data_IF_201604552554
#
_entry.id   IF_201604552554
#
_cell.length_a   1.000
_cell.length_b   1.000
_cell.length_c   1.000
_cell.angle_alpha   90.00
_cell.angle_beta   90.00
_cell.angle_gamma   90.00
#
_symmetry.space_group_name_H-M   'P 1'
#
loop_
_entity.id
_entity.type
_entity.pdbx_description
1 polymer ?
#
# COMPACT_ATOMS: atom_id res chain seq x y z
N UNK A 1 77.12 -38.46 -12.92
CA UNK A 1 75.93 -37.29 -12.36
C UNK A 1 75.37 -36.41 -13.39
N UNK A 2 73.65 -36.17 -13.27
CA UNK A 2 73.27 -35.83 -14.08
C UNK A 2 73.02 -34.62 -12.71
N UNK A 3 72.66 -33.18 -13.23
CA UNK A 3 73.04 -32.03 -12.31
C UNK A 3 71.41 -31.70 -11.80
N UNK A 4 70.39 -32.75 -12.37
CA UNK A 4 68.89 -32.77 -12.10
C UNK A 4 68.63 -34.23 -11.22
N UNK A 5 69.65 -34.94 -10.45
CA UNK A 5 69.48 -36.20 -9.62
C UNK A 5 70.26 -35.87 -8.83
N UNK A 6 69.98 -36.50 -7.74
CA UNK A 6 71.34 -36.52 -6.31
C UNK A 6 71.32 -38.14 -5.52
N UNK A 7 71.97 -38.32 -5.06
CA UNK A 7 72.38 -40.13 -4.45
C UNK A 7 72.67 -40.62 -5.39
N UNK A 8 73.27 -40.12 -6.51
CA UNK A 8 73.62 -40.87 -8.06
C UNK A 8 74.58 -42.19 -7.92
N UNK A 9 74.33 -43.26 -8.04
CA UNK A 9 74.83 -44.50 -7.34
C UNK A 9 74.93 -45.35 -8.81
N UNK A 10 75.90 -46.22 -9.04
CA UNK A 10 76.12 -46.77 -10.18
C UNK A 10 75.48 -48.13 -10.09
N UNK A 11 74.70 -48.56 -11.40
CA UNK A 11 73.75 -49.77 -10.90
C UNK A 11 74.77 -50.60 -11.90
N UNK A 12 74.52 -52.12 -11.93
CA UNK A 12 75.10 -53.64 -12.29
C UNK A 12 75.34 -53.27 -13.43
N UNK A 13 74.71 -52.29 -14.38
CA UNK A 13 74.30 -52.07 -15.95
C UNK A 13 75.82 -51.15 -16.47
N UNK A 14 76.16 -50.78 -15.21
CA UNK A 14 77.16 -49.58 -15.36
C UNK A 14 76.54 -48.28 -15.47
N UNK A 15 75.20 -47.89 -15.53
CA UNK A 15 74.54 -46.84 -15.43
C UNK A 15 74.43 -45.54 -14.29
N UNK A 16 74.94 -44.51 -14.24
CA UNK A 16 74.75 -44.15 -13.04
C UNK A 16 73.45 -43.17 -13.23
N UNK A 17 72.79 -43.13 -12.27
CA UNK A 17 70.84 -43.10 -12.27
C UNK A 17 71.04 -42.45 -10.54
N UNK A 18 70.55 -41.61 -10.09
CA UNK A 18 70.36 -40.82 -8.90
C UNK A 18 68.21 -40.93 -8.54
N UNK A 19 68.06 -40.28 -7.54
CA UNK A 19 66.46 -40.42 -7.12
C UNK A 19 66.13 -38.55 -7.75
N UNK A 20 65.14 -38.31 -8.20
CA UNK A 20 64.96 -36.86 -8.30
C UNK A 20 64.80 -35.49 -7.16
N UNK A 21 65.99 -35.01 -7.33
CA UNK A 21 65.92 -33.77 -6.32
C UNK A 21 64.29 -32.66 -6.38
N UNK A 22 63.63 -33.01 -5.45
CA UNK A 22 62.72 -32.26 -4.22
C UNK A 22 63.21 -31.02 -4.86
N UNK A 23 61.93 -30.01 -4.61
CA UNK A 23 61.61 -28.58 -4.49
C UNK A 23 62.74 -27.86 -3.43
N UNK A 24 63.08 -28.75 -2.08
CA UNK A 24 63.88 -28.50 -1.05
C UNK A 24 65.04 -28.84 -1.00
N UNK A 25 65.54 -29.55 -2.13
CA UNK A 25 67.00 -30.07 -2.56
C UNK A 25 67.37 -31.21 -2.33
N UNK A 26 65.97 -32.00 -1.67
CA UNK A 26 66.41 -33.44 -1.21
C UNK A 26 66.44 -34.43 -2.07
N UNK A 27 67.33 -35.65 -2.36
CA UNK A 27 67.10 -36.33 -3.55
C UNK A 27 66.06 -37.47 -2.76
N UNK A 28 65.02 -37.52 -3.76
CA UNK A 28 64.37 -38.51 -3.61
C UNK A 28 62.40 -38.30 -2.62
N UNK A 29 62.79 -37.01 -2.01
CA UNK A 29 62.28 -36.16 -1.44
C UNK A 29 60.73 -35.83 -2.15
N UNK A 30 59.56 -35.75 -1.12
CA UNK A 30 58.02 -35.61 -1.53
C UNK A 30 57.94 -33.89 -2.05
N UNK A 31 58.54 -33.18 -1.61
CA UNK A 31 58.25 -31.44 -2.15
C UNK A 31 58.67 -31.41 -3.93
N UNK A 32 57.40 -32.14 -4.32
CA UNK A 32 57.57 -32.33 -5.89
C UNK A 32 56.45 -31.51 -6.30
N UNK A 33 56.34 -30.86 -7.79
CA UNK A 33 55.43 -29.71 -8.06
C UNK A 33 53.63 -30.70 -8.39
N UNK A 34 52.50 -29.99 -7.65
CA UNK A 34 51.49 -30.52 -6.85
C UNK A 34 51.51 -31.14 -5.74
N UNK A 35 52.80 -31.40 -4.99
CA UNK A 35 52.69 -31.86 -3.73
C UNK A 35 51.76 -30.53 -2.77
N UNK A 36 51.58 -30.77 -1.29
CA UNK A 36 50.76 -29.75 -0.68
C UNK A 36 52.65 -29.16 -0.22
N UNK A 37 52.15 -27.70 0.03
CA UNK A 37 53.16 -26.54 1.12
C UNK A 37 52.44 -25.53 1.51
N UNK A 38 53.44 -24.76 2.69
CA UNK A 38 52.48 -23.67 3.14
C UNK A 38 53.74 -22.50 2.68
N UNK A 39 52.83 -21.64 2.58
CA UNK A 39 53.97 -20.24 1.82
C UNK A 39 53.72 -19.40 2.83
N UNK A 40 53.12 -19.27 4.45
CA UNK A 40 52.93 -18.66 5.11
C UNK A 40 52.46 -17.39 5.01
N UNK A 41 51.31 -17.11 3.34
CA UNK A 41 50.74 -16.19 3.08
C UNK A 41 48.81 -16.71 3.86
N UNK A 42 48.67 -15.89 5.00
CA UNK A 42 47.16 -16.19 5.50
C UNK A 42 46.12 -15.48 4.48
N UNK A 43 46.15 -14.99 2.94
CA UNK A 43 45.33 -14.89 2.26
C UNK A 43 45.22 -16.07 1.06
N UNK A 44 45.86 -17.04 1.15
CA UNK A 44 45.65 -18.17 0.17
C UNK A 44 45.59 -19.21 1.09
N UNK A 45 45.43 -20.52 0.97
CA UNK A 45 45.05 -22.12 0.95
C UNK A 45 45.38 -22.59 -0.51
N UNK A 46 45.70 -24.12 0.06
CA UNK A 46 45.44 -25.32 -0.87
C UNK A 46 46.83 -25.06 -1.28
N UNK A 47 47.85 -24.48 -1.22
CA UNK A 47 49.24 -24.24 -1.42
C UNK A 47 49.54 -25.41 -2.24
N UNK A 48 50.21 -25.65 -3.15
CA UNK A 48 51.15 -26.32 -3.79
C UNK A 48 52.44 -26.21 -4.55
N UNK A 49 53.29 -26.98 -4.35
CA UNK A 49 54.54 -26.39 -5.40
C UNK A 49 54.38 -26.74 -7.27
N UNK A 50 54.58 -25.25 -7.69
CA UNK A 50 54.52 -25.25 -8.87
C UNK A 50 55.58 -25.92 -9.78
N UNK A 51 55.81 -26.10 -11.17
CA UNK A 51 56.73 -26.77 -11.66
C UNK A 51 58.33 -26.06 -11.62
N UNK A 52 58.29 -24.62 -11.09
CA UNK A 52 59.58 -23.72 -10.70
C UNK A 52 59.49 -23.90 -9.51
N UNK A 53 59.48 -25.09 -8.52
CA UNK A 53 59.53 -25.33 -7.12
C UNK A 53 59.32 -23.70 -6.43
N UNK A 54 58.44 -23.21 -6.81
CA UNK A 54 57.22 -22.12 -5.73
C UNK A 54 56.21 -22.56 -5.58
N UNK A 55 56.37 -22.25 -3.96
CA UNK A 55 54.91 -22.72 -2.95
C UNK A 55 54.24 -21.41 -3.46
N UNK A 56 52.73 -21.78 -3.78
CA UNK A 56 51.75 -20.50 -3.77
C UNK A 56 50.76 -21.28 -3.40
N UNK A 57 49.74 -20.52 -2.86
CA UNK A 57 48.06 -21.16 -2.80
C UNK A 57 47.27 -20.23 -3.61
N UNK A 58 45.79 -20.40 -3.53
CA UNK A 58 44.85 -20.20 -4.04
C UNK A 58 44.11 -19.31 -3.45
N UNK A 59 43.75 -18.25 -4.22
CA UNK A 59 43.62 -17.25 -3.04
C UNK A 59 41.70 -17.31 -2.48
N UNK A 60 41.46 -16.83 -0.91
CA UNK A 60 40.14 -17.73 -0.74
C UNK A 60 39.41 -16.52 -1.09
N UNK A 61 37.96 -17.36 -1.39
CA UNK A 61 36.71 -16.82 -1.90
C UNK A 61 36.43 -15.68 -0.15
N UNK A 62 34.89 -15.43 -0.54
CA UNK A 62 34.06 -14.41 0.08
C UNK A 62 33.63 -15.68 1.15
N UNK A 63 33.59 -16.60 1.23
CA UNK A 63 33.07 -18.08 2.03
C UNK A 63 34.24 -18.71 2.58
N UNK A 64 35.43 -18.25 2.44
CA UNK A 64 36.85 -19.08 3.06
C UNK A 64 37.04 -20.02 2.39
N UNK A 65 36.87 -20.32 1.11
CA UNK A 65 36.73 -21.66 0.17
C UNK A 65 38.33 -21.31 -0.85
N UNK A 66 39.42 -21.65 -0.74
CA UNK A 66 40.40 -21.30 -1.33
C UNK A 66 40.30 -21.65 -2.96
N UNK A 67 40.00 -21.25 -4.12
CA UNK A 67 39.66 -20.94 -5.50
C UNK A 67 38.52 -21.23 -5.48
N UNK A 68 37.51 -20.51 -4.11
CA UNK A 68 36.14 -21.18 -4.66
C UNK A 68 35.53 -19.76 -5.26
N UNK A 69 34.06 -20.23 -5.73
CA UNK A 69 33.35 -19.34 -6.81
C UNK A 69 32.76 -18.48 -6.46
N UNK A 70 32.73 -18.16 -4.62
CA UNK A 70 32.12 -17.11 -4.36
C UNK A 70 33.11 -15.48 -4.40
N UNK A 71 32.98 -15.02 -5.39
CA UNK A 71 33.43 -13.72 -5.32
C UNK A 71 32.62 -12.65 -6.07
N UNK A 72 33.63 -11.25 -5.53
CA UNK A 72 32.35 -10.06 -5.64
C UNK A 72 31.86 -10.16 -7.17
N UNK A 73 30.39 -9.56 -7.30
CA UNK A 73 29.86 -9.72 -8.30
C UNK A 73 29.34 -11.16 -8.58
N UNK A 74 29.58 -12.53 -8.33
CA UNK A 74 28.91 -13.33 -7.86
C UNK A 74 27.64 -13.55 -7.43
N UNK A 75 26.42 -14.24 -7.92
CA UNK A 75 25.66 -14.62 -7.27
C UNK A 75 25.40 -14.64 -5.78
N UNK A 76 24.25 -14.73 -4.72
CA UNK A 76 24.11 -15.12 -2.95
C UNK A 76 22.88 -14.62 -2.86
N UNK A 77 22.30 -14.93 -1.60
CA UNK A 77 20.69 -15.00 -1.10
C UNK A 77 21.61 -14.26 0.32
N UNK A 78 20.72 -13.23 0.87
CA UNK A 78 21.35 -12.91 2.02
C UNK A 78 20.32 -12.85 2.76
N UNK A 79 18.90 -13.89 2.37
CA UNK A 79 17.74 -14.12 2.99
C UNK A 79 16.86 -13.04 3.23
N UNK A 80 16.95 -11.71 2.94
CA UNK A 80 16.10 -10.39 2.61
C UNK A 80 15.06 -10.65 1.97
N UNK A 81 13.95 -10.69 2.40
CA UNK A 81 12.65 -10.44 1.50
C UNK A 81 12.38 -9.49 0.90
N UNK A 82 13.33 -7.82 0.84
CA UNK A 82 13.68 -7.14 0.43
C UNK A 82 13.91 -6.35 -0.07
N UNK A 83 15.11 -7.43 -0.68
CA UNK A 83 16.21 -7.35 -1.80
C UNK A 83 15.98 -8.04 -3.05
N UNK A 84 16.26 -8.10 -4.16
CA UNK A 84 16.60 -8.84 -4.95
C UNK A 84 17.99 -9.22 -5.63
N UNK A 85 18.29 -9.93 -6.77
CA UNK A 85 19.45 -9.91 -7.13
C UNK A 85 20.62 -9.76 -6.43
N UNK A 86 21.15 -10.72 -5.13
CA UNK A 86 21.56 -10.86 -4.28
C UNK A 86 23.27 -11.14 -5.12
N UNK A 87 23.85 -10.43 -4.47
CA UNK A 87 25.60 -10.55 -5.46
C UNK A 87 26.14 -10.08 -4.04
N UNK A 88 27.82 -10.54 -3.90
CA UNK A 88 29.07 -10.32 -3.10
C UNK A 88 29.35 -9.10 -3.24
N UNK A 89 29.49 -8.08 -2.70
CA UNK A 89 30.27 -6.57 -2.77
C UNK A 89 31.87 -6.97 -2.61
N UNK A 90 32.64 -5.85 -2.95
CA UNK A 90 34.02 -5.92 -2.89
C UNK A 90 34.65 -6.31 -1.08
N UNK A 91 33.80 -6.45 -0.23
CA UNK A 91 34.11 -6.31 1.11
C UNK A 91 33.49 -7.73 1.26
N UNK A 92 33.39 -8.70 0.36
CA UNK A 92 32.34 -10.34 0.57
C UNK A 92 31.04 -10.12 1.81
N UNK A 93 30.54 -8.49 1.53
CA UNK A 93 28.97 -8.92 1.85
C UNK A 93 27.94 -9.38 1.00
N UNK A 94 27.26 -9.96 0.68
CA UNK A 94 26.17 -10.36 0.13
C UNK A 94 24.92 -9.18 1.06
N UNK A 95 24.81 -9.09 -0.52
CA UNK A 95 23.33 -7.56 -0.55
C UNK A 95 22.91 -7.59 -1.65
N UNK A 96 21.57 -7.52 -1.71
CA UNK A 96 20.72 -7.38 -2.90
C UNK A 96 20.47 -6.10 -2.95
N UNK A 97 19.69 -5.73 -4.55
CA UNK A 97 19.17 -4.20 -4.74
C UNK A 97 18.05 -4.48 -3.99
N UNK A 98 17.20 -2.92 -3.61
CA UNK A 98 16.32 -3.13 -2.80
C UNK A 98 14.80 -2.86 -3.90
N UNK A 99 13.90 -3.84 -3.17
CA UNK A 99 12.36 -4.03 -4.25
C UNK A 99 11.48 -2.83 -3.16
N UNK A 100 10.93 -2.45 -4.28
CA UNK A 100 9.74 -1.86 -3.95
C UNK A 100 8.51 -2.22 -3.55
N UNK A 101 7.60 -1.62 -2.61
CA UNK A 101 6.42 -2.47 -2.64
C UNK A 101 5.73 -3.89 -3.40
N UNK A 102 5.87 -3.72 -5.34
CA UNK A 102 5.42 -3.58 -5.89
C UNK A 102 6.55 -5.24 -6.33
N UNK A 103 7.77 -5.22 -5.74
CA UNK A 103 8.49 -6.42 -6.08
C UNK A 103 9.62 -5.45 -7.34
N UNK A 104 9.73 -4.47 -7.75
CA UNK A 104 10.39 -3.49 -8.74
C UNK A 104 11.81 -3.27 -8.00
N UNK A 105 12.63 -3.56 -8.45
CA UNK A 105 13.68 -3.05 -7.99
C UNK A 105 14.43 -1.92 -8.59
N UNK A 106 14.65 -0.82 -7.37
CA UNK A 106 14.75 0.52 -7.39
C UNK A 106 13.64 0.95 -7.46
N UNK A 107 12.52 0.15 -7.59
CA UNK A 107 11.08 0.68 -7.85
C UNK A 107 10.72 1.80 -6.48
N UNK A 108 9.63 2.68 -7.04
CA UNK A 108 9.27 3.75 -6.51
C UNK A 108 7.84 3.19 -5.90
N UNK A 109 7.00 2.18 -6.02
CA UNK A 109 5.57 2.03 -4.92
C UNK A 109 6.06 1.78 -3.46
N UNK A 110 4.83 2.16 -3.26
CA UNK A 110 5.10 2.65 -1.68
C UNK A 110 3.44 2.14 -1.09
N UNK A 111 4.15 1.84 0.44
CA UNK A 111 2.50 1.13 0.84
C UNK A 111 1.97 2.50 1.39
N UNK A 112 0.75 2.93 0.63
CA UNK A 112 0.39 4.06 1.27
C UNK A 112 -0.70 3.82 2.62
N UNK A 113 -1.27 4.97 2.64
CA UNK A 113 -2.24 4.92 3.85
C UNK A 113 -2.90 4.27 4.30
N UNK A 114 -4.14 3.40 3.04
CA UNK A 114 -4.59 2.69 2.95
C UNK A 114 -4.38 1.22 3.11
N UNK A 115 -2.80 1.21 3.24
CA UNK A 115 -2.15 -0.19 3.07
C UNK A 115 -1.86 -0.88 1.70
N UNK A 116 -2.22 -0.29 1.06
CA UNK A 116 -2.22 -0.65 -0.55
C UNK A 116 -0.91 0.29 -1.12
N UNK A 117 -0.30 -1.15 -1.93
CA UNK A 117 1.29 -0.98 -2.67
C UNK A 117 0.58 0.05 -4.07
N UNK A 118 0.93 1.07 -3.79
CA UNK A 118 0.72 2.11 -4.89
C UNK A 118 1.35 2.74 -5.49
N UNK A 119 1.26 3.79 -6.36
CA UNK A 119 2.50 4.40 -7.34
C UNK A 119 3.70 3.79 -8.11
N UNK A 120 4.51 3.98 -8.20
CA UNK A 120 5.69 3.76 -9.42
C UNK A 120 4.73 2.60 -10.55
N UNK A 121 5.18 1.89 -10.40
CA UNK A 121 4.58 0.87 -11.79
C UNK A 121 3.49 -0.12 -11.39
N UNK A 122 2.76 0.31 -10.39
CA UNK A 122 0.70 -0.11 -9.89
C UNK A 122 0.16 -0.01 -10.92
N UNK A 123 -0.03 1.28 -11.29
CA UNK A 123 -0.69 2.33 -11.69
C UNK A 123 -2.52 2.73 -10.50
N UNK A 124 -1.86 2.07 -9.63
CA UNK A 124 -2.81 2.98 -8.70
C UNK A 124 -2.32 4.15 -8.13
N UNK A 125 -3.52 5.15 -8.20
CA UNK A 125 -3.20 6.38 -7.26
C UNK A 125 -2.73 6.30 -5.51
N UNK A 126 -1.83 7.18 -5.03
CA UNK A 126 -1.44 6.53 -3.75
C UNK A 126 -2.41 8.00 -2.89
N UNK A 127 -2.72 7.42 -1.67
CA UNK A 127 -3.61 7.78 -0.86
C UNK A 127 -4.62 9.08 -1.71
N UNK A 128 -5.60 8.17 -2.56
CA UNK A 128 -6.83 8.86 -3.45
C UNK A 128 -8.03 9.36 -2.29
N UNK A 129 -8.39 10.77 -2.68
CA UNK A 129 -9.14 11.52 -1.56
C UNK A 129 -10.07 11.99 -2.93
N UNK A 130 -11.21 11.09 -3.35
CA UNK A 130 -11.95 11.59 -4.71
C UNK A 130 -12.55 12.96 -4.21
N UNK A 131 -13.32 13.20 -3.26
CA UNK A 131 -14.14 14.60 -3.00
C UNK A 131 -13.41 15.84 -2.46
N UNK A 132 -12.37 15.50 -1.86
CA UNK A 132 -11.48 16.44 -1.32
C UNK A 132 -11.64 16.75 0.13
N UNK A 133 -12.36 15.99 0.82
CA UNK A 133 -12.88 15.95 2.37
C UNK A 133 -11.21 16.09 3.02
N UNK A 134 -10.46 15.45 2.74
CA UNK A 134 -9.17 15.26 3.61
C UNK A 134 -9.30 13.46 4.10
N UNK A 135 -10.38 13.16 4.06
CA UNK A 135 -10.45 11.44 4.42
C UNK A 135 -10.11 10.60 3.30
N UNK A 136 -9.30 9.61 2.97
CA UNK A 136 -9.13 9.16 2.15
C UNK A 136 -10.10 8.00 1.73
N UNK A 137 -10.05 7.69 0.45
CA UNK A 137 -11.31 7.15 0.05
C UNK A 137 -11.49 5.37 0.76
N UNK A 138 -10.29 5.19 1.15
CA UNK A 138 -10.50 3.59 1.92
C UNK A 138 -11.20 3.71 3.23
N UNK A 139 -11.17 5.00 4.07
CA UNK A 139 -11.44 5.39 5.03
C UNK A 139 -12.92 6.26 5.38
N UNK A 140 -13.34 6.67 4.16
CA UNK A 140 -14.26 7.36 3.41
C UNK A 140 -15.44 6.88 3.58
N UNK A 141 -16.54 6.65 3.95
CA UNK A 141 -17.80 6.64 4.25
C UNK A 141 -19.25 7.41 3.13
N UNK A 142 -18.40 8.32 2.64
CA UNK A 142 -19.49 8.99 1.33
C UNK A 142 -18.50 9.65 0.68
N UNK A 143 -17.58 8.48 -0.51
CA UNK A 143 -16.37 8.49 -1.48
C UNK A 143 -16.44 9.84 -2.52
N UNK A 144 -17.95 10.09 -2.57
CA UNK A 144 -17.99 11.20 -3.49
C UNK A 144 -18.97 12.53 -3.31
N UNK A 145 -18.76 12.76 -1.77
CA UNK A 145 -19.54 13.65 -0.90
C UNK A 145 -18.83 14.38 0.21
N UNK A 146 -18.25 15.16 0.25
CA UNK A 146 -17.11 15.55 1.50
C UNK A 146 -17.84 15.49 2.36
N UNK A 147 -17.59 14.94 3.23
CA UNK A 147 -18.06 14.92 5.28
C UNK A 147 -16.93 14.54 5.91
N UNK A 148 -15.85 15.57 6.30
CA UNK A 148 -14.50 15.30 6.92
C UNK A 148 -15.10 14.61 8.47
N UNK A 149 -16.27 14.88 9.06
CA UNK A 149 -16.52 14.31 10.37
C UNK A 149 -17.21 12.96 10.02
N UNK A 150 -17.10 12.43 9.58
CA UNK A 150 -17.41 10.57 8.77
C UNK A 150 -18.71 9.88 9.24
N UNK A 151 -19.53 11.09 9.79
CA UNK A 151 -20.69 11.40 10.51
C UNK A 151 -21.66 9.42 10.19
N UNK A 152 -21.68 8.62 10.38
CA UNK A 152 -22.60 7.63 10.38
C UNK A 152 -23.46 7.31 11.43
N UNK A 153 -24.63 7.53 11.38
CA UNK A 153 -25.52 7.54 13.14
C UNK A 153 -25.51 6.01 13.19
N UNK A 154 -26.26 5.50 12.24
CA UNK A 154 -27.04 4.09 12.22
C UNK A 154 -25.50 2.89 12.36
N UNK A 155 -24.59 3.59 11.60
CA UNK A 155 -23.25 2.48 12.08
C UNK A 155 -23.34 1.33 10.80
N UNK A 156 -23.92 1.55 9.32
CA UNK A 156 -24.17 0.37 8.12
C UNK A 156 -22.35 0.60 7.21
N UNK A 157 -22.45 1.97 7.33
CA UNK A 157 -20.82 1.97 6.93
C UNK A 157 -21.03 2.89 5.77
N UNK A 158 -22.57 3.19 5.79
CA UNK A 158 -22.32 4.70 4.48
C UNK A 158 -22.69 6.14 5.63
N UNK A 159 -22.32 6.62 4.86
CA UNK A 159 -22.00 8.31 5.95
C UNK A 159 -23.70 9.18 5.73
N UNK A 160 -24.00 9.40 7.03
CA UNK A 160 -25.09 10.27 7.22
C UNK A 160 -25.21 11.43 5.76
N UNK A 161 -24.41 11.66 5.24
CA UNK A 161 -24.76 13.22 4.08
C UNK A 161 -25.14 12.05 2.84
N UNK A 162 -24.53 10.89 2.65
CA UNK A 162 -24.75 10.24 1.38
C UNK A 162 -25.86 8.92 1.73
N UNK A 163 -26.08 8.69 3.22
CA UNK A 163 -26.90 7.57 3.27
C UNK A 163 -28.83 8.57 3.35
N UNK A 164 -29.33 7.48 2.29
CA UNK A 164 -30.71 7.84 1.77
C UNK A 164 -31.52 7.23 3.38
N UNK A 165 -31.54 6.33 4.49
CA UNK A 165 -31.58 6.08 5.49
C UNK A 165 -31.12 6.56 6.83
N UNK A 166 -30.49 7.58 7.14
CA UNK A 166 -29.59 8.02 8.01
C UNK A 166 -29.81 7.29 9.57
N UNK A 167 -31.02 6.38 10.03
CA UNK A 167 -31.08 5.69 11.31
C UNK A 167 -31.86 4.10 11.55
N UNK A 168 -31.76 4.00 10.00
CA UNK A 168 -32.41 2.28 9.78
C UNK A 168 -31.23 1.92 8.90
N UNK A 169 -29.95 1.12 9.51
CA UNK A 169 -28.92 0.03 8.34
C UNK A 169 -29.32 -0.09 7.14
N UNK A 170 -29.06 0.23 6.25
CA UNK A 170 -29.17 0.05 4.36
C UNK A 170 -28.07 0.29 4.06
N UNK A 171 -27.23 -1.01 4.20
CA UNK A 171 -25.54 -0.76 3.21
C UNK A 171 -25.61 -0.85 1.47
N UNK A 172 -26.98 -1.44 1.32
CA UNK A 172 -27.09 -1.50 -0.16
C UNK A 172 -27.76 -0.45 -0.56
N UNK A 173 -28.57 0.26 -0.13
CA UNK A 173 -28.68 1.87 -0.35
C UNK A 173 -30.39 1.88 -1.06
N UNK A 174 -30.94 0.96 -1.39
CA UNK A 174 -32.19 0.39 -1.87
C UNK A 174 -33.17 1.49 -2.14
N UNK A 175 -33.89 1.92 -2.91
CA UNK A 175 -34.67 2.59 -3.26
C UNK A 175 -34.90 2.85 -4.88
N UNK A 176 -36.04 1.82 -4.86
CA UNK A 176 -36.92 1.24 -5.56
C UNK A 176 -37.41 2.40 -6.63
N UNK A 177 -38.37 3.22 -5.93
CA UNK A 177 -38.90 4.61 -6.63
C UNK A 177 -38.00 5.59 -6.77
N UNK A 178 -36.90 5.80 -6.61
CA UNK A 178 -36.01 6.90 -6.10
C UNK A 178 -36.23 8.34 -6.27
N UNK A 179 -36.97 8.13 -5.05
CA UNK A 179 -37.23 9.31 -4.54
C UNK A 179 -36.35 10.16 -2.95
N UNK A 180 -35.52 9.15 -3.15
CA UNK A 180 -34.42 9.16 -2.57
C UNK A 180 -34.74 9.15 -0.98
N UNK A 181 -35.18 8.47 -0.68
CA UNK A 181 -35.87 7.85 0.41
C UNK A 181 -35.48 5.84 0.00
N UNK A 182 -34.64 5.19 1.47
CA UNK A 182 -34.28 3.88 0.90
C UNK A 182 -35.42 3.16 1.41
N UNK A 183 -35.82 2.07 0.63
CA UNK A 183 -36.63 0.94 0.95
C UNK A 183 -36.95 0.58 2.23
N UNK A 184 -35.88 0.90 3.28
CA UNK A 184 -35.83 0.10 4.52
C UNK A 184 -37.29 1.28 5.05
N UNK A 185 -36.83 2.56 4.83
CA UNK A 185 -37.28 3.71 5.65
C UNK A 185 -38.32 4.48 5.29
N UNK A 186 -39.20 3.81 4.19
CA UNK A 186 -40.17 4.36 3.69
C UNK A 186 -41.39 4.40 4.53
N UNK A 187 -42.18 4.68 4.56
CA UNK A 187 -43.28 4.61 4.91
C UNK A 187 -43.06 4.75 6.78
N UNK A 188 -41.86 5.18 7.13
CA UNK A 188 -42.20 5.42 8.67
C UNK A 188 -40.42 6.59 9.27
N UNK A 189 -41.25 7.47 8.39
CA UNK A 189 -40.56 9.03 8.16
C UNK A 189 -41.69 9.77 9.25
N UNK A 190 -41.33 10.93 9.37
CA UNK A 190 -42.15 11.82 10.48
C UNK A 190 -43.56 11.94 9.56
N UNK A 191 -44.74 11.59 9.78
CA UNK A 191 -46.05 11.64 9.52
C UNK A 191 -46.39 13.23 10.48
N UNK A 192 -46.09 14.46 9.27
CA UNK A 192 -46.95 15.98 9.49
C UNK A 192 -48.30 15.71 8.78
N UNK A 193 -49.55 15.65 9.37
CA UNK A 193 -50.48 16.00 8.85
C UNK A 193 -50.80 17.07 8.16
N UNK A 194 -50.78 17.26 6.80
CA UNK A 194 -51.96 17.99 6.02
C UNK A 194 -52.38 18.07 4.59
N UNK A 195 -53.37 17.43 4.39
CA UNK A 195 -54.10 17.47 3.18
C UNK A 195 -53.28 17.23 1.87
N UNK A 196 -52.25 17.07 2.11
CA UNK A 196 -51.28 16.96 0.52
C UNK A 196 -51.48 15.24 0.98
N UNK A 197 -51.80 14.07 0.29
CA UNK A 197 -50.86 12.73 0.23
C UNK A 197 -49.40 12.79 0.23
N UNK A 198 -48.84 12.87 1.69
CA UNK A 198 -47.30 12.53 1.62
C UNK A 198 -46.20 14.16 1.09
N UNK A 199 -46.38 14.70 2.45
CA UNK A 199 -45.43 15.81 1.91
C UNK A 199 -43.83 14.44 2.78
N UNK A 200 -42.80 13.91 1.70
CA UNK A 200 -41.80 13.69 1.94
C UNK A 200 -40.49 14.55 1.78
N UNK A 201 -39.60 14.67 3.29
CA UNK A 201 -38.79 15.35 2.81
C UNK A 201 -37.41 14.33 3.77
N UNK A 202 -36.45 14.78 3.12
CA UNK A 202 -35.20 13.73 3.06
C UNK A 202 -34.28 14.20 2.85
N UNK A 203 -32.79 14.01 3.21
CA UNK A 203 -32.91 12.85 4.60
C UNK A 203 -33.48 13.77 5.81
N UNK A 204 -33.71 13.34 6.42
CA UNK A 204 -34.61 14.53 7.80
C UNK A 204 -34.34 13.84 8.99
N UNK A 205 -33.02 13.72 9.78
CA UNK A 205 -32.22 14.87 10.11
C UNK A 205 -31.19 15.37 8.44
N UNK A 206 -31.00 16.40 8.27
CA UNK A 206 -29.96 16.68 7.04
C UNK A 206 -29.10 17.45 7.63
N UNK A 207 -27.97 17.37 6.73
CA UNK A 207 -26.71 18.22 7.10
C UNK A 207 -26.52 19.24 5.99
N UNK A 208 -27.81 19.71 5.73
CA UNK A 208 -27.85 20.86 4.92
C UNK A 208 -28.20 20.73 3.16
N UNK A 209 -28.58 19.61 3.22
CA UNK A 209 -29.38 19.34 1.14
C UNK A 209 -30.48 18.33 2.10
N UNK A 210 -31.61 19.22 1.74
CA UNK A 210 -33.27 18.63 1.83
C UNK A 210 -33.82 18.50 -0.04
N UNK A 211 -34.54 17.00 -0.23
CA UNK A 211 -35.22 17.12 -1.72
C UNK A 211 -36.83 16.34 -0.45
N UNK A 212 -37.62 16.94 -1.37
CA UNK A 212 -38.75 16.86 -1.59
C UNK A 212 -39.32 15.44 -2.21
N UNK A 213 -39.60 14.36 -1.18
CA UNK A 213 -40.31 13.33 -2.55
C UNK A 213 -41.59 13.60 -3.02
N UNK A 214 -41.89 13.17 -4.61
CA UNK A 214 -43.03 13.45 -5.12
C UNK A 214 -42.91 14.92 -5.67
N UNK A 215 -44.18 14.75 -6.57
CA UNK A 215 -44.71 16.15 -6.79
C UNK A 215 -45.37 17.33 -5.96
N UNK A 216 -44.94 18.08 -5.47
CA UNK A 216 -46.10 19.22 -5.09
C UNK A 216 -46.54 20.19 -5.85
N UNK A 217 -47.71 20.06 -6.78
CA UNK A 217 -48.09 20.95 -7.89
C UNK A 217 -48.43 22.39 -7.42
N UNK A 218 -48.33 23.05 -7.81
CA UNK A 218 -48.76 24.60 -7.20
C UNK A 218 -47.57 25.45 -6.18
N UNK A 219 -46.76 24.83 -5.58
CA UNK A 219 -45.31 24.88 -4.62
C UNK A 219 -44.78 26.14 -5.18
N UNK A 220 -44.51 27.48 -4.30
CA UNK A 220 -44.14 28.44 -4.96
C UNK A 220 -42.69 28.70 -4.14
N UNK A 221 -43.08 28.72 -2.49
CA UNK A 221 -42.04 28.94 -1.61
C UNK A 221 -41.87 28.10 -0.64
N UNK A 222 -40.71 28.57 0.16
CA UNK A 222 -40.56 27.74 1.47
C UNK A 222 -39.96 28.51 2.29
N UNK A 223 -41.10 28.45 3.31
CA UNK A 223 -40.82 29.17 4.80
C UNK A 223 -40.13 27.99 5.76
N UNK A 224 -39.06 28.82 6.26
CA UNK A 224 -38.00 28.15 7.46
C UNK A 224 -38.54 28.73 8.79
N UNK A 225 -38.99 28.27 9.40
CA UNK A 225 -39.35 28.85 10.57
C UNK A 225 -38.70 28.19 12.02
N UNK A 226 -37.55 28.77 13.13
CA UNK A 226 -37.59 28.41 14.24
C UNK A 226 -38.12 27.40 14.87
N UNK A 227 -38.08 26.78 16.16
CA UNK A 227 -38.55 26.18 17.40
C UNK A 227 -39.64 27.21 18.09
N UNK A 228 -39.02 28.56 18.33
CA UNK A 228 -40.13 29.22 18.85
C UNK A 228 -40.71 30.20 17.97
N UNK A 229 -40.93 29.36 16.47
CA UNK A 229 -41.90 30.18 15.46
C UNK A 229 -40.99 31.98 15.04
N UNK A 230 -40.33 31.94 14.86
CA UNK A 230 -39.99 32.93 14.11
C UNK A 230 -38.89 32.67 13.05
N UNK A 231 -40.06 33.53 11.93
CA UNK A 231 -39.46 33.40 10.52
C UNK A 231 -37.66 33.58 10.47
N UNK A 232 -36.56 31.97 10.09
CA UNK A 232 -35.34 32.60 9.68
C UNK A 232 -34.96 32.42 8.04
N UNK A 233 -36.03 31.97 7.07
CA UNK A 233 -35.80 32.24 6.00
C UNK A 233 -37.07 32.02 5.18
N UNK A 234 -36.79 32.64 3.92
CA UNK A 234 -37.69 32.46 2.83
C UNK A 234 -37.07 32.23 1.51
N UNK A 235 -37.42 30.74 1.18
CA UNK A 235 -36.57 30.10 -0.31
C UNK A 235 -37.93 29.82 -1.24
N UNK A 236 -37.42 30.36 -2.29
CA UNK A 236 -38.31 29.71 -3.88
C UNK A 236 -38.06 28.30 -3.38
N UNK A 237 -39.69 27.82 -3.99
CA UNK A 237 -39.57 26.21 -3.95
C UNK A 237 -38.74 25.46 -4.88
N UNK A 238 -37.97 24.70 -4.92
CA UNK A 238 -37.18 23.26 -5.34
C UNK A 238 -37.39 22.51 -5.31
N UNK A 239 -37.38 21.32 -5.92
CA UNK A 239 -37.19 20.02 -5.54
C UNK A 239 -36.06 19.38 -4.43
N UNK A 240 -34.86 20.05 -4.69
CA UNK A 240 -33.79 20.07 -3.38
C UNK A 240 -33.50 21.88 -3.00
N UNK A 241 -33.25 21.41 -2.15
CA UNK A 241 -33.10 22.81 -1.25
C UNK A 241 -31.59 22.71 -0.50
N UNK A 242 -30.44 23.87 -0.67
CA UNK A 242 -29.82 23.48 0.13
C UNK A 242 -29.91 24.54 1.30
N UNK A 243 -30.06 24.36 2.17
CA UNK A 243 -29.76 24.70 4.03
C UNK A 243 -27.94 24.90 4.37
N UNK A 244 -26.91 24.87 3.60
CA UNK A 244 -25.56 24.82 4.06
C UNK A 244 -25.47 26.34 4.77
N UNK A 245 -25.95 27.28 4.16
CA UNK A 245 -26.13 29.00 4.59
C UNK A 245 -27.14 28.83 6.16
N UNK A 246 -27.30 27.66 6.52
CA UNK A 246 -29.03 28.42 7.58
C UNK A 246 -27.47 27.16 8.96
N UNK A 247 -28.19 27.86 10.07
CA UNK A 247 -27.77 27.48 11.09
C UNK A 247 -27.91 25.83 11.40
N UNK A 248 -27.11 25.24 12.38
CA UNK A 248 -27.68 24.11 12.85
C UNK A 248 -28.91 23.90 14.04
N UNK A 249 -29.74 23.06 13.56
CA UNK A 249 -30.81 23.46 14.42
C UNK A 249 -32.52 22.79 14.02
N UNK A 250 -33.42 22.86 14.99
CA UNK A 250 -34.59 22.17 14.58
C UNK A 250 -35.46 23.47 13.83
N UNK A 251 -36.23 22.99 12.50
CA UNK A 251 -37.22 23.95 12.09
C UNK A 251 -38.32 23.35 11.36
N UNK A 252 -39.29 24.31 11.44
CA UNK A 252 -40.35 24.04 10.84
C UNK A 252 -40.58 24.79 9.32
N UNK A 253 -40.72 23.87 8.53
CA UNK A 253 -40.36 24.27 6.76
C UNK A 253 -42.19 24.46 6.70
N UNK A 254 -42.57 25.01 5.76
CA UNK A 254 -43.91 25.27 5.72
C UNK A 254 -44.03 25.60 3.72
N UNK A 255 -44.84 25.20 3.20
CA UNK A 255 -44.54 25.15 1.71
C UNK A 255 -45.69 26.18 1.53
N UNK A 256 -45.53 27.05 0.39
CA UNK A 256 -46.55 28.01 -0.13
C UNK A 256 -47.16 28.12 -1.41
N UNK A 257 -48.22 28.40 -2.16
CA UNK A 257 -48.45 28.84 -3.06
C UNK A 257 -48.51 29.79 -3.54
N UNK A 258 -48.87 30.43 -4.61
CA UNK A 258 -48.73 31.71 -5.63
C UNK A 258 -49.64 32.64 -4.83
N UNK A 259 -50.60 32.33 -3.67
CA UNK A 259 -51.77 32.77 -3.18
C UNK A 259 -51.43 32.92 -1.79
N UNK A 260 -50.31 32.69 -1.70
CA UNK A 260 -49.69 32.56 0.04
C UNK A 260 -50.50 31.67 0.77
N UNK A 261 -51.09 30.79 -0.03
CA UNK A 261 -51.47 29.79 1.24
C UNK A 261 -50.41 28.49 1.60
N UNK A 262 -50.85 27.70 2.69
CA UNK A 262 -49.95 26.47 3.01
C UNK A 262 -50.14 25.08 2.24
N UNK A 263 -49.71 24.78 1.44
CA UNK A 263 -49.64 23.39 0.77
C UNK A 263 -49.31 22.38 2.06
N UNK A 264 -48.27 22.60 2.82
CA UNK A 264 -47.79 21.26 3.65
C UNK A 264 -46.98 21.91 4.64
N UNK A 265 -46.58 21.65 5.65
CA UNK A 265 -45.94 21.58 6.81
C UNK A 265 -45.37 20.24 7.17
N UNK A 266 -43.72 20.70 7.46
CA UNK A 266 -43.01 19.75 7.93
C UNK A 266 -41.46 19.93 9.00
N UNK A 267 -41.56 19.18 10.12
CA UNK A 267 -40.33 19.39 11.32
C UNK A 267 -38.94 19.17 10.17
N UNK A 268 -38.13 19.72 9.90
CA UNK A 268 -36.93 19.56 9.86
C UNK A 268 -35.70 19.87 10.64
N UNK A 269 -34.64 18.60 11.18
CA UNK A 269 -33.20 19.06 11.83
C UNK A 269 -32.21 18.84 11.04
N UNK A 270 -31.75 20.20 10.91
CA UNK A 270 -30.51 20.58 10.49
C UNK A 270 -29.45 20.03 11.61
N UNK A 271 -28.43 19.17 11.29
CA UNK A 271 -27.34 18.98 12.02
C UNK A 271 -26.21 19.59 11.67
#
# INVERSE_FOLDING_TARGET
MDPLTGDDQWNTSCECAGLLIDCLGLPGGSALPGSPCDDEDPGTGNDSWSAACICSGEAFDCLNDPGGPALPGTSCDDGNTNTAEDAWDANCQCIGQPLDCAGVINGTAVIDGCGTCAGGTTGIDPDPDDDGDSVLDCDDNCLGLSNSDQADFDTDGIGNLCDNCPWIPNVDQADDDSDGVGNVCEGIGIEELGGLTELAVHPNPTMGLLRFGGNIPGAREVLLFDPLGALVHRLPFKLVIDLQAISQGTYTLVILDADQRPLGRVRVVRF
#
